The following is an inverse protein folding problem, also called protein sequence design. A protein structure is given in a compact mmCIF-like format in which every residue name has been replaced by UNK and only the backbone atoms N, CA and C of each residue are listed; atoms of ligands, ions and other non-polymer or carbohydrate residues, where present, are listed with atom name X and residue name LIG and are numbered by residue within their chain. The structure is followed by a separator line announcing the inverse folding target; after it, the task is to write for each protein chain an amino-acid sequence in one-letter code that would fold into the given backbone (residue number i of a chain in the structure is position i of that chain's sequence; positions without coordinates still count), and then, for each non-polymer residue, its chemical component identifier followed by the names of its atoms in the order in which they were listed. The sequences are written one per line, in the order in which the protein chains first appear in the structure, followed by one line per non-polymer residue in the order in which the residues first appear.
data_IF_501655185820
#
_entry.id   IF_501655185820
#
_cell.length_a   1.000
_cell.length_b   1.000
_cell.length_c   1.000
_cell.angle_alpha   90.00
_cell.angle_beta   90.00
_cell.angle_gamma   90.00
#
_symmetry.space_group_name_H-M   'P 1'
#
loop_
_entity.id
_entity.type
_entity.pdbx_description
1 polymer ?
#
# COMPACT_ATOMS: atom_id res chain seq x y z
N UNK A 1 15.11 -15.38 -13.00
CA UNK A 1 13.44 -16.03 -12.81
C UNK A 1 12.76 -16.34 -11.94
N UNK A 2 13.41 -15.87 -10.40
CA UNK A 2 12.70 -15.89 -8.98
C UNK A 2 12.69 -14.15 -9.09
N UNK A 3 13.23 -13.06 -9.76
CA UNK A 3 12.65 -11.75 -8.92
C UNK A 3 11.56 -10.87 -10.29
N UNK A 4 11.69 -11.97 -11.01
CA UNK A 4 10.10 -11.53 -11.77
C UNK A 4 8.49 -12.26 -11.51
N UNK A 5 9.44 -13.26 -11.17
CA UNK A 5 8.10 -14.26 -10.55
C UNK A 5 7.64 -13.09 -9.25
N UNK A 6 8.53 -12.88 -8.30
CA UNK A 6 8.83 -12.23 -7.14
C UNK A 6 7.83 -11.11 -7.32
N UNK A 7 8.34 -10.02 -8.63
CA UNK A 7 7.41 -8.69 -8.76
C UNK A 7 5.90 -8.74 -9.35
N UNK A 8 5.93 -9.82 -10.25
CA UNK A 8 4.44 -10.25 -10.68
C UNK A 8 3.89 -11.06 -9.66
N UNK A 9 4.24 -11.47 -8.94
CA UNK A 9 3.73 -12.28 -7.29
C UNK A 9 3.24 -11.25 -6.03
N UNK A 10 4.08 -10.14 -6.32
CA UNK A 10 3.69 -8.68 -5.53
C UNK A 10 2.97 -8.02 -5.87
N UNK A 11 2.63 -7.92 -7.36
CA UNK A 11 1.88 -6.87 -7.83
C UNK A 11 0.32 -7.72 -8.02
N UNK A 12 0.10 -8.77 -8.29
CA UNK A 12 -1.12 -9.64 -8.63
C UNK A 12 -1.96 -10.94 -8.00
N UNK A 13 -0.20 -11.44 -7.25
CA UNK A 13 -1.04 -12.81 -6.33
C UNK A 13 -1.19 -11.97 -4.75
N UNK A 14 0.04 -11.61 -4.42
CA UNK A 14 -0.32 -11.53 -2.91
C UNK A 14 -0.26 -9.84 -2.72
N UNK A 15 -1.41 -9.23 -3.02
CA UNK A 15 -1.73 -8.01 -3.43
C UNK A 15 -1.92 -7.94 -1.74
N UNK A 16 -1.49 -6.69 -1.06
CA UNK A 16 -1.62 -6.48 -0.07
C UNK A 16 -3.16 -5.81 0.29
N UNK A 17 -3.78 -5.05 -0.55
CA UNK A 17 -5.33 -4.57 -0.36
C UNK A 17 -6.27 -5.60 -1.06
N UNK A 18 -5.95 -6.79 -1.22
CA UNK A 18 -7.28 -7.93 -2.03
C UNK A 18 -6.85 -9.23 -1.43
N UNK A 19 -5.63 -9.03 -0.64
CA UNK A 19 -5.47 -10.49 -0.34
C UNK A 19 -5.21 -10.35 1.52
N UNK A 20 -4.62 -9.54 1.74
CA UNK A 20 -4.19 -9.69 3.04
C UNK A 20 -5.26 -8.39 3.48
N UNK A 21 -6.00 -7.38 2.97
CA UNK A 21 -6.97 -6.81 3.73
C UNK A 21 -6.37 -5.72 4.12
N UNK A 22 -4.80 -5.51 3.96
CA UNK A 22 -4.20 -4.48 4.20
C UNK A 22 -4.42 -3.26 3.62
N UNK A 23 -4.17 -1.57 4.33
CA UNK A 23 -4.21 -0.25 3.38
C UNK A 23 -5.99 0.14 3.36
N UNK A 24 -6.96 -0.82 3.94
CA UNK A 24 -8.14 -0.82 3.47
C UNK A 24 -8.74 0.93 4.43
N UNK A 25 -7.97 1.72 4.70
CA UNK A 25 -8.18 3.26 5.42
C UNK A 25 -8.30 4.37 4.00
N UNK A 26 -7.00 4.00 3.68
CA UNK A 26 -7.34 5.25 2.46
C UNK A 26 -7.73 4.48 1.16
N UNK A 27 -7.78 3.78 0.85
CA UNK A 27 -8.76 2.77 -0.02
C UNK A 27 -10.49 3.17 -0.08
N UNK A 28 -10.64 3.05 1.20
CA UNK A 28 -12.27 3.54 1.25
C UNK A 28 -12.02 5.36 1.17
N UNK A 29 -11.26 5.72 1.64
CA UNK A 29 -10.91 7.06 2.12
C UNK A 29 -10.57 7.92 0.82
N UNK A 30 -10.17 7.72 -0.38
CA UNK A 30 -9.95 8.55 -1.33
C UNK A 30 -10.42 8.16 -2.48
N UNK A 31 -11.19 6.96 -2.78
CA UNK A 31 -11.16 6.15 -3.94
C UNK A 31 -12.48 6.74 -4.51
N UNK A 32 -13.25 7.52 -4.48
CA UNK A 32 -14.15 8.92 -4.86
C UNK A 32 -14.16 9.47 -6.48
N UNK A 33 -12.79 9.90 -6.68
CA UNK A 33 -11.91 9.69 -7.62
C UNK A 33 -10.78 9.57 -8.61
N UNK A 34 -10.65 9.36 -9.71
CA UNK A 34 -9.97 8.36 -10.03
C UNK A 34 -8.53 9.51 -10.06
N UNK A 35 -8.13 10.50 -10.48
CA UNK A 35 -7.35 11.99 -10.00
C UNK A 35 -6.60 11.39 -8.78
N UNK A 36 -7.60 11.85 -7.62
CA UNK A 36 -6.78 11.69 -6.00
C UNK A 36 -6.54 10.09 -5.76
N UNK A 37 -7.36 8.90 -6.29
CA UNK A 37 -6.53 7.77 -6.30
C UNK A 37 -5.30 7.12 -6.85
N UNK A 38 -5.17 7.85 -7.73
CA UNK A 38 -3.61 8.11 -8.58
C UNK A 38 -2.60 8.88 -7.58
N UNK A 39 -3.04 9.67 -7.84
CA UNK A 39 -1.69 10.54 -6.52
C UNK A 39 -2.02 9.63 -5.36
N UNK A 40 -2.37 9.01 -4.80
CA UNK A 40 -2.67 8.79 -2.98
C UNK A 40 -1.70 7.09 -3.83
N UNK A 41 -1.95 6.65 -4.61
CA UNK A 41 -1.55 5.55 -5.56
C UNK A 41 0.07 5.55 -5.21
N UNK A 42 0.64 6.23 -6.38
CA UNK A 42 1.97 6.65 -6.30
C UNK A 42 2.70 7.16 -4.81
N UNK A 43 2.22 8.09 -4.36
CA UNK A 43 3.03 8.64 -3.02
C UNK A 43 2.95 7.26 -2.04
N UNK A 44 2.19 6.63 -2.15
CA UNK A 44 1.93 5.18 -1.05
C UNK A 44 3.21 4.22 -1.58
N UNK A 45 2.96 4.52 -2.73
CA UNK A 45 4.61 3.89 -3.51
C UNK A 45 5.57 4.29 -3.63
N UNK A 46 5.88 5.29 -3.97
CA UNK A 46 7.30 6.04 -3.29
C UNK A 46 7.45 5.53 -1.53
N UNK A 47 6.73 5.92 -0.99
CA UNK A 47 7.13 5.61 0.55
C UNK A 47 7.15 4.38 0.74
N UNK A 48 6.32 3.09 0.38
CA UNK A 48 6.70 1.84 0.48
C UNK A 48 7.94 1.40 -0.23
N UNK A 49 8.82 2.08 -0.93
CA UNK A 49 9.74 1.75 -2.03
C UNK A 49 11.27 1.86 -0.93
N UNK A 50 10.94 3.15 -0.12
CA UNK A 50 12.21 3.50 0.66
C UNK A 50 11.85 2.76 1.72
N UNK A 51 10.47 2.68 2.54
CA UNK A 51 10.30 1.81 3.95
C UNK A 51 10.97 0.70 3.19
N UNK A 52 10.73 -0.02 2.10
CA UNK A 52 11.56 -1.76 2.56
C UNK A 52 13.00 -1.43 2.28
N UNK A 53 13.70 -0.24 1.65
CA UNK A 53 14.82 0.10 1.42
C UNK A 53 15.43 -0.06 3.28
N UNK A 54 14.97 0.97 3.98
CA UNK A 54 14.97 1.47 4.99
C UNK A 54 14.76 -0.04 6.20
N UNK A 55 13.89 -0.20 6.45
CA UNK A 55 13.46 -1.80 6.96
C UNK A 55 14.64 -2.85 6.82
N UNK A 56 15.09 -2.92 5.36
CA UNK A 56 15.78 -4.09 5.58
C UNK A 56 17.19 -3.73 5.79
N UNK A 57 17.90 -2.66 6.28
CA UNK A 57 19.11 -1.84 6.38
C UNK A 57 19.09 -2.32 7.91
N UNK A 58 17.96 -1.64 8.91
CA UNK A 58 17.61 -1.77 10.32
C UNK A 58 17.76 -2.95 10.77
N UNK A 59 16.83 -4.10 9.75
CA UNK A 59 17.04 -4.87 10.12
C UNK A 59 18.03 -5.90 10.25
N UNK A 60 19.10 -6.29 9.04
CA UNK A 60 20.20 -6.80 8.97
C UNK A 60 21.33 -6.18 9.48
N UNK A 61 21.40 -5.05 9.54
CA UNK A 61 22.52 -4.30 10.43
C UNK A 61 22.12 -3.75 12.11
N UNK A 62 21.45 -3.71 11.94
CA UNK A 62 21.31 -3.67 13.75
C UNK A 62 20.18 -4.36 14.20
N UNK A 63 19.03 -4.95 14.00
CA UNK A 63 18.39 -6.08 15.00
C UNK A 63 18.75 -7.62 15.08
N UNK A 64 19.35 -8.30 13.68
CA UNK A 64 19.57 -9.17 13.88
C UNK A 64 21.15 -9.44 14.60
N UNK A 65 21.81 -8.28 14.54
CA UNK A 65 23.14 -8.77 15.20
C UNK A 65 23.14 -8.23 16.92
N UNK A 66 22.40 -7.75 17.48
CA UNK A 66 22.33 -7.12 18.29
C UNK A 66 20.68 -8.60 19.11
N UNK A 67 20.34 -9.44 18.49
CA UNK A 67 19.63 -10.45 18.87
C UNK A 67 18.42 -9.60 19.23
N UNK A 68 18.06 -8.47 18.88
CA UNK A 68 16.79 -7.41 19.12
C UNK A 68 15.44 -7.53 18.50
N UNK A 69 15.20 -8.76 18.18
CA UNK A 69 13.89 -8.96 16.97
C UNK A 69 12.71 -8.55 17.53
N UNK A 70 12.59 -8.91 19.12
CA UNK A 70 11.62 -8.51 19.45
C UNK A 70 11.11 -6.97 19.27
N UNK A 71 11.87 -5.91 19.34
CA UNK A 71 11.71 -4.61 18.55
C UNK A 71 11.40 -4.20 17.07
N UNK A 72 11.61 -5.58 16.30
CA UNK A 72 11.20 -4.94 14.90
C UNK A 72 9.71 -3.92 14.74
N UNK A 73 8.51 -4.29 15.30
CA UNK A 73 7.45 -3.73 15.34
C UNK A 73 7.59 -1.68 15.28
N UNK A 74 8.73 -1.79 16.49
CA UNK A 74 8.74 -0.59 17.04
C UNK A 74 9.45 0.13 16.53
N UNK A 75 10.66 -0.28 16.01
CA UNK A 75 11.52 0.33 15.02
C UNK A 75 11.03 0.63 13.64
N UNK A 76 10.18 -0.69 12.97
CA UNK A 76 9.41 0.03 11.65
C UNK A 76 8.61 0.72 11.86
N UNK A 77 7.50 1.06 13.12
CA UNK A 77 7.07 2.36 12.75
C UNK A 77 7.45 3.54 13.10
N UNK A 78 8.60 3.44 13.34
CA UNK A 78 9.48 4.90 13.77
C UNK A 78 10.22 5.55 13.05
N UNK A 79 10.41 4.34 11.92
CA UNK A 79 11.13 4.30 10.59
C UNK A 79 9.92 4.75 9.29
N UNK A 80 8.86 4.26 9.41
CA UNK A 80 7.59 4.97 8.79
C UNK A 80 7.72 6.38 8.93
N UNK A 81 7.32 6.53 10.35
CA UNK A 81 6.83 8.05 10.64
C UNK A 81 8.11 8.90 10.29
N UNK A 82 9.31 8.91 10.08
CA UNK A 82 10.28 9.61 10.03
C UNK A 82 10.20 9.74 8.40
N UNK A 83 10.50 8.58 7.56
CA UNK A 83 10.30 9.01 6.47
C UNK A 83 8.75 9.82 5.82
N UNK A 84 7.71 9.65 5.95
CA UNK A 84 6.08 9.83 6.29
C UNK A 84 6.64 11.71 6.00
N UNK A 85 7.51 12.00 7.23
CA UNK A 85 7.21 12.94 7.73
C UNK A 85 8.38 13.80 7.03
N UNK A 86 9.18 13.43 6.15
CA UNK A 86 10.41 13.88 5.64
C UNK A 86 9.34 14.10 3.62
N UNK A 87 8.68 13.11 3.74
CA UNK A 87 7.95 13.34 2.45
C UNK A 87 6.88 14.46 2.37
N UNK A 88 6.24 14.45 3.37
CA UNK A 88 5.41 15.94 4.19
C UNK A 88 5.77 17.10 3.64
N UNK A 89 7.08 16.82 4.27
CA UNK A 89 7.71 18.41 3.97
C UNK A 89 8.09 18.59 2.96
N UNK A 90 8.51 17.46 1.76
CA UNK A 90 8.94 17.77 0.68
C UNK A 90 7.73 17.87 -0.64
N UNK A 91 7.22 17.44 -0.01
CA UNK A 91 5.66 17.74 -1.09
C UNK A 91 5.02 18.72 -0.59
N UNK A 92 4.83 19.29 0.24
CA UNK A 92 4.83 20.86 0.79
C UNK A 92 5.57 21.90 0.01
N UNK A 93 6.87 21.77 -0.41
CA UNK A 93 7.83 22.53 -0.88
C UNK A 93 7.64 22.46 -2.31
N UNK A 94 7.43 21.36 -2.88
CA UNK A 94 7.43 21.05 -4.41
C UNK A 94 5.90 21.53 -5.26
N UNK A 95 5.07 20.85 -4.96
CA UNK A 95 3.92 20.79 -5.21
C UNK A 95 2.27 21.22 -4.22
N UNK A 96 2.36 22.65 -4.09
CA UNK A 96 1.39 23.33 -3.13
C UNK A 96 -0.22 22.66 -3.73
N UNK A 97 -0.36 22.52 -4.58
CA UNK A 97 -2.31 22.02 -5.50
C UNK A 97 -1.97 20.35 -4.85
N UNK A 98 -0.81 19.69 -4.84
CA UNK A 98 -0.67 17.95 -4.51
C UNK A 98 -0.98 18.21 -3.01
N UNK A 99 -0.08 18.93 -2.38
CA UNK A 99 -0.68 19.06 -0.95
C UNK A 99 -1.98 19.52 -0.04
N UNK A 100 -2.15 20.32 -1.15
CA UNK A 100 -3.61 21.42 -0.73
C UNK A 100 -5.00 19.96 -0.55
N UNK A 101 -4.70 18.78 -1.90
CA UNK A 101 -5.69 17.62 -2.39
C UNK A 101 -5.42 16.65 -1.28
N UNK A 102 -4.20 16.21 -0.92
CA UNK A 102 -3.78 15.04 -0.26
C UNK A 102 -3.32 15.50 1.25
N UNK A 103 -3.45 16.96 1.78
CA UNK A 103 -2.91 17.05 3.29
C UNK A 103 -3.53 16.54 4.59
N UNK A 104 -4.83 16.03 4.39
CA UNK A 104 -5.55 15.22 5.60
C UNK A 104 -4.90 13.77 5.76
N UNK A 105 -4.78 13.21 4.23
CA UNK A 105 -4.75 11.94 4.20
C UNK A 105 -3.19 11.55 4.15
N UNK A 106 -1.95 12.55 4.29
CA UNK A 106 -0.71 12.28 4.42
C UNK A 106 -0.39 11.49 5.54
N UNK A 107 -0.78 12.20 7.27
CA UNK A 107 -0.62 10.91 8.12
C UNK A 107 -1.55 9.81 8.29
N UNK A 108 -2.43 9.64 7.14
CA UNK A 108 -3.06 7.99 7.02
C UNK A 108 -1.82 6.92 6.03
N UNK A 109 -1.11 7.84 5.78
CA UNK A 109 0.18 6.59 4.88
C UNK A 109 0.75 6.19 6.09
N UNK A 110 1.23 6.85 7.54
CA UNK A 110 2.13 6.68 8.42
C UNK A 110 1.54 5.74 9.16
N UNK A 111 0.25 5.40 9.17
CA UNK A 111 -0.50 4.35 9.91
C UNK A 111 -1.57 3.56 8.84
N UNK A 112 -0.78 3.73 7.44
CA UNK A 112 -1.06 2.54 6.36
C UNK A 112 -0.70 1.03 6.91
N UNK A 113 -1.57 0.25 7.25
CA UNK A 113 -1.20 -1.26 7.42
C UNK A 113 -0.44 -2.44 6.73
N UNK A 114 -0.87 -1.33 5.42
CA UNK A 114 0.15 -2.00 3.93
C UNK A 114 1.15 -1.62 3.70
N UNK A 115 2.04 -0.90 4.36
CA UNK A 115 3.54 -0.46 4.42
C UNK A 115 4.23 -0.90 5.50
N UNK A 116 3.38 -0.85 7.03
CA UNK A 116 3.98 -2.17 7.92
C UNK A 116 3.91 -3.43 7.71
N UNK A 117 3.05 -4.10 6.73
CA UNK A 117 2.85 -5.40 6.37
C UNK A 117 4.08 -6.00 5.56
N UNK A 118 4.24 -4.90 4.83
CA UNK A 118 5.37 -4.94 4.12
C UNK A 118 6.72 -5.33 4.73
N UNK A 119 7.00 -4.36 5.29
CA UNK A 119 8.28 -4.53 5.94
C UNK A 119 8.02 -6.07 7.05
N UNK A 120 6.95 -6.35 7.28
CA UNK A 120 6.77 -7.65 8.42
C UNK A 120 7.37 -8.42 7.78
N UNK A 121 6.37 -8.87 5.79
CA UNK A 121 6.58 -10.35 5.74
C UNK A 121 7.61 -10.46 4.70
N UNK A 122 8.57 -8.75 4.23
CA UNK A 122 9.76 -9.23 3.88
C UNK A 122 10.79 -9.96 4.95
N UNK A 123 10.73 -9.40 5.84
CA UNK A 123 11.42 -9.99 7.03
C UNK A 123 11.15 -11.69 6.80
N UNK A 124 9.97 -11.59 7.67
CA UNK A 124 9.70 -13.11 7.35
C UNK A 124 10.29 -14.01 6.72
N UNK A 125 9.77 -13.77 5.24
CA UNK A 125 10.30 -14.31 4.33
C UNK A 125 11.86 -14.58 3.65
N UNK A 126 12.79 -13.57 4.77
CA UNK A 126 14.40 -12.91 4.76
C UNK A 126 14.33 -12.60 3.20
N UNK A 127 14.33 -11.99 2.75
CA UNK A 127 14.06 -11.59 1.78
C UNK A 127 15.50 -10.93 1.38
N UNK A 128 16.66 -11.01 0.17
CA UNK A 128 17.53 -10.14 0.33
C UNK A 128 17.02 -8.78 -0.01
N UNK A 129 18.06 -7.91 -0.17
CA UNK A 129 18.22 -6.29 -0.04
C UNK A 129 17.48 -6.74 -1.62
N UNK A 130 17.94 -6.82 -2.55
CA UNK A 130 17.61 -6.52 -4.08
C UNK A 130 16.05 -7.30 -4.05
N UNK A 131 15.75 -8.01 -3.52
CA UNK A 131 14.39 -8.82 -3.40
C UNK A 131 13.32 -8.11 -2.83
N UNK A 132 13.83 -7.41 -1.70
CA UNK A 132 13.26 -6.68 -0.66
C UNK A 132 12.57 -5.08 -1.23
N UNK A 133 13.19 -4.98 -1.96
CA UNK A 133 13.41 -3.41 -2.85
C UNK A 133 12.29 -3.85 -4.03
N UNK A 134 12.35 -4.99 -4.57
CA UNK A 134 11.53 -5.18 -5.97
C UNK A 134 10.14 -5.86 -5.11
N UNK A 135 10.13 -5.89 -4.26
CA UNK A 135 8.89 -7.03 -3.25
C UNK A 135 8.34 -5.07 -3.20
N UNK A 136 9.23 -4.10 -2.52
CA UNK A 136 8.18 -2.87 -2.52
C UNK A 136 7.88 -2.64 -3.83
N UNK A 137 8.51 -2.43 -4.61
CA UNK A 137 8.02 -1.51 -5.95
C UNK A 137 6.62 -2.24 -6.41
N UNK A 138 6.71 -3.64 -6.36
CA UNK A 138 5.77 -4.61 -6.85
C UNK A 138 4.50 -4.25 -5.65
N UNK A 139 4.52 -4.61 -4.54
CA UNK A 139 3.17 -4.32 -3.55
C UNK A 139 2.77 -2.60 -3.90
N UNK A 140 3.87 -1.60 -3.92
CA UNK A 140 3.09 -0.48 -3.84
C UNK A 140 2.19 -0.06 -5.27
N UNK A 141 3.02 -0.68 -6.55
CA UNK A 141 2.25 -0.77 -8.04
C UNK A 141 0.62 -1.54 -8.26
N UNK A 142 0.72 -2.32 -6.76
CA UNK A 142 -0.14 -3.36 -6.78
C UNK A 142 -1.16 -2.57 -6.13
N UNK A 143 -0.78 -1.78 -4.75
CA UNK A 143 -1.86 -0.92 -4.27
C UNK A 143 -2.41 0.05 -5.15
N UNK A 144 -1.79 1.04 -5.65
CA UNK A 144 -1.97 1.71 -7.01
C UNK A 144 -3.20 1.62 -8.07
N UNK A 145 -2.47 0.10 -8.23
CA UNK A 145 -3.79 -0.24 -9.08
C UNK A 145 -5.21 -0.89 -8.65
N UNK A 146 -5.00 -1.16 -7.29
CA UNK A 146 -6.30 -1.41 -6.78
C UNK A 146 -6.74 0.06 -6.05
N UNK A 147 -6.63 0.27 -5.86
CA UNK A 147 -7.10 1.85 -5.82
C UNK A 147 -7.96 2.57 -6.62
N UNK A 148 -7.02 2.57 -7.77
CA UNK A 148 -7.63 3.08 -9.33
C UNK A 148 -8.51 2.27 -9.48
N UNK A 149 -8.78 0.93 -9.67
CA UNK A 149 -9.81 0.08 -9.98
C UNK A 149 -11.05 0.54 -9.01
N UNK A 150 -11.01 1.17 -7.44
CA UNK A 150 -11.70 0.74 -6.90
C UNK A 150 -12.32 2.49 -7.42
N UNK A 151 -11.69 3.39 -7.44
CA UNK A 151 -11.82 4.56 -7.91
C UNK A 151 -12.87 4.60 -9.38
N UNK A 152 -12.38 4.01 -10.52
CA UNK A 152 -12.97 3.92 -11.81
C UNK A 152 -14.24 3.41 -11.28
N UNK A 153 -14.82 2.23 -10.21
CA UNK A 153 -16.15 1.11 -9.93
C UNK A 153 -16.69 2.41 -9.49
N UNK A 154 -16.38 3.23 -8.57
CA UNK A 154 -17.07 4.18 -7.94
C UNK A 154 -17.49 5.42 -8.72
N UNK A 155 -16.59 5.89 -8.99
CA UNK A 155 -17.17 6.95 -10.09
C UNK A 155 -18.35 6.33 -11.50
N UNK A 156 -17.96 5.20 -11.36
CA UNK A 156 -19.71 4.66 -12.12
C UNK A 156 -20.67 4.41 -11.66
N UNK A 157 -20.81 3.90 -10.40
CA UNK A 157 -21.66 4.06 -9.41
C UNK A 157 -22.00 4.88 -8.52
N UNK A 158 -21.41 6.01 -8.64
CA UNK A 158 -22.32 7.77 -9.01
C UNK A 158 -23.42 7.87 -9.57
N UNK A 159 -23.40 7.07 -10.71
CA UNK A 159 -24.07 7.28 -11.70
C UNK A 159 -25.41 6.63 -11.98
N UNK A 160 -24.64 5.46 -11.52
CA UNK A 160 -26.00 4.49 -11.12
C UNK A 160 -27.17 4.09 -9.81
N UNK A 161 -28.10 3.46 -10.28
CA UNK A 161 -29.30 3.71 -9.15
C UNK A 161 -29.13 2.55 -7.68
N UNK A 162 -28.38 3.46 -7.19
CA UNK A 162 -28.09 3.03 -5.67
C UNK A 162 -29.15 3.24 -4.64
N UNK A 163 -29.42 1.61 -3.47
CA UNK A 163 -30.26 2.46 -2.87
C UNK A 163 -29.77 3.16 -2.01
N UNK A 164 -30.80 4.12 -1.81
CA UNK A 164 -30.30 5.39 -0.29
C UNK A 164 -29.31 4.82 0.74
N UNK A 165 -29.79 3.62 1.61
CA UNK A 165 -29.04 3.14 2.72
C UNK A 165 -27.92 2.43 2.24
N UNK A 166 -27.30 2.13 1.35
CA UNK A 166 -26.14 1.65 0.90
C UNK A 166 -24.97 2.87 0.36
N UNK A 167 -25.57 3.67 0.05
CA UNK A 167 -24.75 5.09 -1.17
C UNK A 167 -23.44 5.10 0.05
N UNK A 168 -22.66 5.06 -0.47
CA UNK A 168 -20.76 5.74 0.52
C UNK A 168 -19.96 4.58 0.55
N UNK A 169 -20.35 4.34 2.09
CA UNK A 169 -18.97 3.55 2.56
C UNK A 169 -19.96 1.72 2.10
N UNK A 170 -21.42 1.59 2.26
CA UNK A 170 -21.63 0.27 2.32
C UNK A 170 -21.82 -0.26 0.98
N UNK A 171 -21.60 0.15 0.05
CA UNK A 171 -21.46 -0.05 -1.19
C UNK A 171 -19.70 -0.35 -1.85
N UNK A 172 -19.00 0.52 -1.12
CA UNK A 172 -17.81 0.54 -1.43
C UNK A 172 -17.19 -0.94 -0.67
N UNK A 173 -17.67 -1.31 0.63
CA UNK A 173 -17.62 -2.71 0.76
C UNK A 173 -18.21 -3.81 0.45
N UNK A 174 -19.45 -4.13 -0.20
CA UNK A 174 -19.56 -4.54 -1.26
C UNK A 174 -18.72 -5.21 -2.73
N UNK A 175 -18.45 -4.19 -2.98
CA UNK A 175 -17.85 -3.90 -4.09
C UNK A 175 -16.11 -4.04 -3.94
N UNK A 176 -15.88 -3.73 -2.71
CA UNK A 176 -14.43 -4.17 -2.09
C UNK A 176 -14.34 -5.78 -2.09
N UNK A 177 -15.45 -6.12 -1.53
CA UNK A 177 -15.61 -8.11 -1.75
C UNK A 177 -15.54 -8.66 -2.95
N UNK A 178 -16.37 -7.98 -3.44
CA UNK A 178 -16.32 -8.26 -5.42
C UNK A 178 -15.15 -8.79 -5.62
N UNK A 179 -14.59 -7.53 -5.67
CA UNK A 179 -13.18 -7.42 -6.26
C UNK A 179 -12.10 -8.32 -6.00
N UNK A 180 -12.49 -8.24 -4.06
CA UNK A 180 -10.82 -9.69 -3.49
C UNK A 180 -11.54 -10.87 -3.74
N UNK A 181 -13.18 -11.21 -4.33
CA UNK A 181 -13.08 -12.48 -4.81
C UNK A 181 -12.82 -12.75 -6.20
N UNK A 182 -12.78 -11.74 -7.58
CA UNK A 182 -12.27 -11.87 -8.73
C UNK A 182 -10.82 -12.02 -8.59
N UNK A 183 -9.60 -10.67 -7.38
CA UNK A 183 -8.83 -11.47 -7.63
C UNK A 183 -8.04 -12.94 -6.76
N UNK A 184 -9.48 -13.22 -6.05
CA UNK A 184 -8.36 -14.50 -5.28
C UNK A 184 -8.21 -15.57 -6.49
N UNK A 185 -8.80 -15.39 -7.98
CA UNK A 185 -9.36 -16.10 -9.03
C UNK A 185 -7.60 -16.10 -9.58
N UNK A 186 -6.73 -15.39 -9.58
CA UNK A 186 -5.37 -14.92 -9.76
C UNK A 186 -4.14 -15.85 -8.80
N UNK A 187 -4.46 -16.42 -7.67
CA UNK A 187 -4.13 -17.16 -6.87
C UNK A 187 -3.39 -18.37 -7.35
N UNK A 188 -4.26 -19.01 -8.57
CA UNK A 188 -3.64 -20.05 -9.16
C UNK A 188 -2.84 -19.60 -10.02
N UNK A 189 -2.12 -18.79 -10.75
CA UNK A 189 -1.03 -18.42 -11.83
C UNK A 189 -0.02 -18.37 -11.61
N UNK A 190 0.80 -18.77 -9.96
CA UNK A 190 2.10 -18.85 -9.96
C UNK A 190 2.19 -20.23 -8.92
N UNK A 191 2.85 -20.93 -9.33
CA UNK A 191 3.20 -22.15 -8.83
C UNK A 191 4.85 -22.34 -9.26
#
# INVERSE_FOLDING_TARGET
MELLAIFISAILVNNFVLYYFLGICPFLGVSKKIDSAFSMGLAVTFVMTITAVFSWLINHLILIPYGLDYLQIVSFILVIASLVQLVEMFIRKISPPLYQALGIYLPLITTNCAIMGLALIAVLNNYSFVETVIFGVGSGLGFTLAIVLMAGIREDLDLADVPEPLKGAGIALIVAGIMALAFNGFLGMIK
#
